data_IF_073257886378
#
_entry.id   IF_073257886378
#
_cell.length_a   1.000
_cell.length_b   1.000
_cell.length_c   1.000
_cell.angle_alpha   90.00
_cell.angle_beta   90.00
_cell.angle_gamma   90.00
#
_symmetry.space_group_name_H-M   'P 1'
#
loop_
_entity.id
_entity.type
_entity.pdbx_description
1 polymer ?
#
# COMPACT_ATOMS: atom_id res chain seq x y z
N UNK A 1 -24.30 -6.50 12.49
CA UNK A 1 -23.03 -6.15 12.99
C UNK A 1 -22.61 -5.82 12.48
N UNK A 2 -22.26 -4.20 12.02
CA UNK A 2 -21.55 -3.56 11.09
C UNK A 2 -19.85 -3.36 11.82
N UNK A 3 -19.02 -4.35 10.79
CA UNK A 3 -17.67 -4.49 10.73
C UNK A 3 -17.24 -3.47 10.56
N UNK A 4 -16.46 -2.57 11.02
CA UNK A 4 -15.34 -1.41 10.45
C UNK A 4 -13.65 -2.59 10.00
N UNK A 5 -13.91 -2.02 8.49
CA UNK A 5 -12.94 -2.05 7.78
C UNK A 5 -11.98 -1.10 7.23
N UNK A 6 -10.76 -1.50 7.27
CA UNK A 6 -9.31 -0.44 7.11
C UNK A 6 -8.92 -1.06 6.61
N UNK A 7 -8.67 -0.23 5.09
CA UNK A 7 -8.13 -0.26 4.20
C UNK A 7 -6.82 1.06 4.35
N UNK A 8 -5.66 -0.37 3.74
CA UNK A 8 -4.59 0.70 3.40
C UNK A 8 -3.84 0.91 2.43
N UNK A 9 -3.26 1.73 1.95
CA UNK A 9 -2.39 1.89 0.25
C UNK A 9 -1.71 2.25 -0.02
N UNK A 10 -0.68 2.12 -0.36
CA UNK A 10 0.45 2.84 -0.86
C UNK A 10 0.43 3.07 -2.29
N UNK A 11 1.11 4.24 -2.52
CA UNK A 11 0.52 4.84 -4.06
C UNK A 11 1.90 4.37 -4.91
N UNK A 12 2.87 3.89 -4.66
CA UNK A 12 4.55 3.53 -5.08
C UNK A 12 4.67 2.42 -5.09
N UNK A 13 3.16 1.22 -4.53
CA UNK A 13 3.69 0.11 -4.66
C UNK A 13 3.30 -0.54 -5.96
N UNK A 14 2.33 0.02 -6.55
CA UNK A 14 2.54 -0.79 -7.99
C UNK A 14 3.36 -0.36 -9.64
N UNK A 15 4.48 0.42 -8.96
CA UNK A 15 5.15 0.65 -9.83
C UNK A 15 6.53 0.03 -9.81
N UNK A 16 6.63 -0.69 -8.58
CA UNK A 16 7.76 -1.79 -8.44
C UNK A 16 7.94 -2.72 -9.43
N UNK A 17 9.15 -3.02 -10.41
CA UNK A 17 9.09 -4.30 -11.25
C UNK A 17 10.29 -5.02 -10.56
N UNK A 18 9.91 -6.69 -10.09
CA UNK A 18 11.03 -7.26 -9.99
C UNK A 18 12.09 -7.80 -11.25
N UNK A 19 11.50 -7.92 -12.03
CA UNK A 19 12.24 -8.49 -13.40
C UNK A 19 11.62 -9.24 -14.66
N UNK A 20 12.03 -9.52 -15.38
CA UNK A 20 11.50 -10.01 -16.36
C UNK A 20 11.10 -11.31 -16.04
N UNK A 21 10.34 -12.25 -16.45
CA UNK A 21 9.52 -13.96 -15.98
C UNK A 21 9.31 -13.99 -14.67
N UNK A 22 9.58 -12.84 -13.60
CA UNK A 22 9.45 -13.18 -12.56
C UNK A 22 8.04 -13.25 -12.06
N UNK A 23 7.18 -13.92 -11.43
CA UNK A 23 5.90 -14.54 -11.57
C UNK A 23 4.85 -13.19 -10.73
N UNK A 24 5.58 -12.29 -9.27
CA UNK A 24 5.08 -11.87 -9.28
C UNK A 24 4.90 -10.07 -9.62
N UNK A 25 4.18 -9.56 -9.98
CA UNK A 25 3.28 -8.26 -10.26
C UNK A 25 3.06 -7.27 -9.29
N UNK A 26 3.73 -6.26 -8.62
CA UNK A 26 3.40 -5.43 -7.65
C UNK A 26 2.21 -5.04 -8.23
N UNK A 27 2.50 -4.52 -9.72
CA UNK A 27 0.59 -3.70 -10.21
C UNK A 27 -0.60 -4.38 -10.22
N UNK A 28 -0.68 -5.94 -9.18
CA UNK A 28 -2.01 -6.38 -9.14
C UNK A 28 -2.43 -5.46 -8.42
N UNK A 29 -1.68 -4.93 -7.23
CA UNK A 29 -2.12 -4.19 -5.95
C UNK A 29 -2.65 -2.92 -6.68
N UNK A 30 -2.40 -2.20 -7.57
CA UNK A 30 -3.19 -0.90 -8.33
C UNK A 30 -4.21 -1.50 -8.94
N UNK A 31 -4.44 -2.38 -9.51
CA UNK A 31 -5.40 -2.87 -10.44
C UNK A 31 -6.46 -2.86 -9.42
N UNK A 32 -6.43 -3.84 -7.99
CA UNK A 32 -7.53 -4.39 -6.80
C UNK A 32 -7.51 -2.12 -6.59
N UNK A 33 -6.96 -1.56 -6.40
CA UNK A 33 -7.19 -0.55 -5.89
C UNK A 33 -7.98 0.55 -7.16
N UNK A 34 -8.01 0.15 -8.04
CA UNK A 34 -8.70 0.95 -8.95
C UNK A 34 -10.03 0.78 -9.28
N UNK A 35 -10.17 -0.83 -8.75
CA UNK A 35 -11.44 -1.72 -9.10
C UNK A 35 -12.16 -0.98 -7.94
N UNK A 36 -11.88 -0.90 -6.65
CA UNK A 36 -12.20 -0.96 -5.25
C UNK A 36 -12.80 0.89 -5.05
N UNK A 37 -12.41 1.65 -6.20
CA UNK A 37 -12.42 3.00 -6.43
C UNK A 37 -13.58 3.19 -7.68
N UNK A 38 -13.72 2.75 -8.43
CA UNK A 38 -14.98 2.50 -9.61
C UNK A 38 -16.14 1.79 -8.55
N UNK A 39 -15.91 0.46 -8.04
CA UNK A 39 -17.11 0.24 -7.30
C UNK A 39 -17.55 0.75 -5.67
N UNK A 40 -17.22 2.38 -6.15
CA UNK A 40 -17.60 3.18 -4.66
C UNK A 40 -17.54 2.41 -3.30
N UNK A 41 -16.89 1.58 -3.30
CA UNK A 41 -16.86 0.33 -1.97
C UNK A 41 -15.98 1.46 -0.96
N UNK A 42 -15.07 2.28 -1.43
CA UNK A 42 -14.35 3.14 -0.46
C UNK A 42 -14.93 4.08 0.38
N UNK A 43 -16.53 4.23 -0.20
CA UNK A 43 -17.40 5.18 0.79
C UNK A 43 -17.41 4.05 2.18
N UNK A 44 -17.44 2.82 2.58
CA UNK A 44 -17.65 1.91 3.13
C UNK A 44 -16.44 1.26 3.82
N UNK A 45 -15.45 2.14 3.80
CA UNK A 45 -14.24 1.42 4.68
C UNK A 45 -12.88 2.72 4.83
N UNK A 46 -12.52 2.63 5.74
CA UNK A 46 -11.74 3.79 6.58
C UNK A 46 -10.29 3.54 5.63
N UNK A 47 -9.60 4.36 5.06
CA UNK A 47 -8.41 4.62 4.27
C UNK A 47 -7.81 5.34 4.96
N UNK A 48 -6.59 4.47 5.00
CA UNK A 48 -5.36 5.34 4.99
C UNK A 48 -4.32 4.51 4.08
N UNK A 49 -3.76 6.15 4.05
CA UNK A 49 -2.41 6.39 3.04
C UNK A 49 -1.20 6.47 3.21
N UNK A 50 -0.51 5.31 3.21
CA UNK A 50 0.63 4.60 4.01
C UNK A 50 1.92 5.53 3.23
N UNK A 51 2.21 7.15 3.43
CA UNK A 51 3.61 7.84 3.25
C UNK A 51 4.54 6.38 3.41
N UNK A 52 5.65 6.23 2.57
CA UNK A 52 7.20 5.48 2.93
C UNK A 52 7.22 6.07 4.42
N UNK A 53 7.21 4.82 5.39
CA UNK A 53 8.65 5.04 6.33
C UNK A 53 9.88 5.48 5.90
N UNK A 54 10.05 6.74 5.66
CA UNK A 54 11.53 7.28 5.31
C UNK A 54 12.12 6.78 6.41
N UNK A 55 12.50 5.51 6.87
CA UNK A 55 13.52 5.13 7.88
C UNK A 55 13.17 5.52 9.21
N UNK A 56 12.96 4.73 9.97
CA UNK A 56 13.80 4.49 11.71
C UNK A 56 14.72 5.43 11.20
N UNK A 57 15.19 6.47 12.05
CA UNK A 57 15.99 7.36 12.00
C UNK A 57 17.15 6.96 11.99
N UNK A 58 17.73 7.19 10.79
CA UNK A 58 19.50 7.11 10.88
C UNK A 58 19.85 7.87 12.16
N UNK A 59 19.86 7.31 13.52
CA UNK A 59 19.95 7.62 14.79
C UNK A 59 20.51 7.09 15.57
N UNK A 60 19.78 5.34 16.02
CA UNK A 60 20.39 4.64 17.09
C UNK A 60 21.70 4.15 16.20
N UNK A 61 22.69 4.46 16.01
CA UNK A 61 24.01 3.66 15.72
C UNK A 61 25.25 5.22 16.93
N UNK A 62 24.38 5.84 17.40
CA UNK A 62 25.12 6.94 18.52
C UNK A 62 25.14 6.42 20.05
N UNK A 63 24.68 5.12 20.60
CA UNK A 63 24.98 4.73 21.61
C UNK A 63 26.31 4.03 22.02
N UNK A 64 27.45 4.53 21.78
CA UNK A 64 29.07 4.09 21.25
C UNK A 64 29.70 5.27 21.47
#
# INVERSE_FOLDING_TARGET
MCRFVTYVYMWDVGNYYYGQGHPMKPHRIRMTHNLLLNYGLYRKMEIYVSYQIALLPAGWSAVA
#
